data_IF_823277707969
#
_entry.id   IF_823277707969
#
_cell.length_a   1.000
_cell.length_b   1.000
_cell.length_c   1.000
_cell.angle_alpha   90.00
_cell.angle_beta   90.00
_cell.angle_gamma   90.00
#
_symmetry.space_group_name_H-M   'P 1'
#
loop_
_entity.id
_entity.type
_entity.pdbx_description
1 polymer ?
#
# COMPACT_ATOMS: atom_id res chain seq x y z
N UNK A 1 47.81 45.06 -5.81
CA UNK A 1 46.85 43.64 -6.67
C UNK A 1 45.57 44.73 -7.50
N UNK A 2 45.55 45.30 -7.90
CA UNK A 2 44.42 46.28 -8.49
C UNK A 2 43.41 45.60 -9.08
N UNK A 3 43.47 44.32 -9.78
CA UNK A 3 42.44 43.58 -10.92
C UNK A 3 41.65 42.49 -9.99
N UNK A 4 42.18 42.09 -8.84
CA UNK A 4 41.17 41.20 -7.79
C UNK A 4 39.73 42.18 -7.66
N UNK A 5 39.80 43.63 -7.06
CA UNK A 5 38.87 44.41 -6.93
C UNK A 5 37.52 44.68 -7.59
N UNK A 6 38.17 45.43 -8.74
CA UNK A 6 37.64 45.12 -10.59
C UNK A 6 36.73 43.87 -11.27
N UNK A 7 37.23 42.67 -10.88
CA UNK A 7 36.84 41.54 -11.09
C UNK A 7 35.33 41.45 -9.90
N UNK A 8 35.62 41.30 -8.80
CA UNK A 8 34.82 41.51 -7.93
C UNK A 8 33.76 42.51 -8.03
N UNK A 9 33.97 43.84 -8.18
CA UNK A 9 32.87 44.65 -8.71
C UNK A 9 32.00 44.57 -10.03
N UNK A 10 32.79 44.11 -11.23
CA UNK A 10 32.40 43.45 -12.09
C UNK A 10 31.07 42.40 -11.85
N UNK A 11 31.48 41.44 -11.21
CA UNK A 11 30.56 40.01 -10.72
C UNK A 11 29.06 40.44 -9.91
N UNK A 12 29.54 41.38 -8.79
CA UNK A 12 28.77 41.92 -7.93
C UNK A 12 27.77 42.23 -8.97
N UNK A 13 28.05 43.81 -9.43
CA UNK A 13 27.19 44.53 -10.98
C UNK A 13 26.35 43.62 -11.81
N UNK A 14 26.74 42.66 -12.08
CA UNK A 14 26.47 41.12 -12.75
C UNK A 14 25.54 40.63 -11.80
N UNK A 15 25.55 40.43 -11.22
CA UNK A 15 24.17 39.80 -9.75
C UNK A 15 23.54 40.61 -9.89
N UNK A 16 23.72 42.07 -9.68
CA UNK A 16 22.66 43.10 -9.24
C UNK A 16 21.57 43.52 -10.59
N UNK A 17 22.64 43.47 -11.90
CA UNK A 17 21.77 43.70 -12.80
C UNK A 17 20.77 42.37 -12.88
N UNK A 18 21.48 41.03 -12.92
CA UNK A 18 20.34 40.07 -12.99
C UNK A 18 19.21 40.13 -12.30
N UNK A 19 19.57 40.69 -11.13
CA UNK A 19 18.21 40.85 -10.21
C UNK A 19 17.17 41.83 -10.64
N UNK A 20 17.63 42.87 -11.13
CA UNK A 20 16.94 44.00 -11.04
C UNK A 20 16.38 43.57 -12.65
N UNK A 21 16.80 43.28 -13.53
CA UNK A 21 16.30 43.30 -14.99
C UNK A 21 15.50 41.58 -15.87
N UNK A 22 15.84 40.82 -15.14
CA UNK A 22 15.97 39.16 -15.88
C UNK A 22 15.33 38.18 -14.39
N UNK A 23 15.15 38.47 -12.97
CA UNK A 23 15.27 37.64 -11.95
C UNK A 23 13.97 37.89 -10.67
N UNK A 24 13.55 39.25 -10.93
CA UNK A 24 12.73 39.52 -9.85
C UNK A 24 11.26 38.83 -10.32
N UNK A 25 11.04 38.39 -11.24
CA UNK A 25 9.42 37.87 -11.02
C UNK A 25 10.09 36.10 -10.69
N UNK A 26 10.60 35.69 -11.85
CA UNK A 26 10.71 34.31 -11.01
C UNK A 26 11.14 33.97 -9.67
N UNK A 27 12.09 34.80 -9.16
CA UNK A 27 12.52 34.86 -8.04
C UNK A 27 11.62 35.34 -6.89
N UNK A 28 10.56 35.70 -7.09
CA UNK A 28 9.56 36.31 -5.87
C UNK A 28 8.42 35.29 -6.34
N UNK A 29 7.79 34.93 -7.37
CA UNK A 29 7.15 34.19 -8.00
C UNK A 29 7.36 32.58 -7.08
N UNK A 30 8.95 32.08 -7.19
CA UNK A 30 9.70 31.26 -6.33
C UNK A 30 9.45 30.99 -4.92
N UNK A 31 9.46 31.71 -4.37
CA UNK A 31 9.60 32.71 -2.94
C UNK A 31 8.30 32.15 -2.35
N UNK A 32 7.66 33.09 -3.11
CA UNK A 32 5.66 33.03 -2.92
C UNK A 32 5.31 31.67 -3.13
N UNK A 33 5.44 30.79 -3.52
CA UNK A 33 5.35 29.12 -4.16
C UNK A 33 6.09 28.41 -2.60
N UNK A 34 7.20 28.42 -2.86
CA UNK A 34 7.20 28.31 -1.40
C UNK A 34 6.81 28.63 -0.14
N UNK A 35 6.86 29.36 0.33
CA UNK A 35 5.46 30.24 1.24
C UNK A 35 5.01 29.57 1.45
N UNK A 36 3.75 29.57 0.14
CA UNK A 36 2.42 28.78 0.37
C UNK A 36 2.33 27.03 0.45
N UNK A 37 3.57 26.31 0.05
CA UNK A 37 4.04 25.07 0.44
C UNK A 37 4.14 24.97 1.72
N UNK A 38 4.62 25.97 2.53
CA UNK A 38 5.12 25.55 4.00
C UNK A 38 3.86 26.03 4.75
N UNK A 39 3.00 26.79 4.23
CA UNK A 39 2.15 27.20 5.09
C UNK A 39 0.80 26.38 4.65
N UNK A 40 0.46 25.43 3.56
CA UNK A 40 0.12 24.26 3.61
C UNK A 40 0.33 23.08 4.39
N UNK A 41 1.68 23.23 4.22
CA UNK A 41 2.01 21.95 5.11
C UNK A 41 1.83 22.12 6.93
N UNK A 42 2.16 23.30 7.23
CA UNK A 42 1.65 23.95 8.57
C UNK A 42 -0.21 23.30 8.60
N UNK A 43 -0.86 23.54 8.42
CA UNK A 43 -2.22 23.36 8.08
C UNK A 43 -2.52 22.07 8.05
N UNK A 44 -1.87 21.55 7.07
CA UNK A 44 -2.13 20.03 6.82
C UNK A 44 -2.15 19.22 7.84
N UNK A 45 -0.75 19.48 9.05
CA UNK A 45 -0.19 19.27 10.14
C UNK A 45 -0.91 19.23 11.27
N UNK A 46 -1.65 20.23 11.06
CA UNK A 46 -2.47 20.54 12.25
C UNK A 46 -4.00 20.35 12.47
N UNK A 47 -4.26 20.08 10.61
CA UNK A 47 -5.40 19.09 10.51
C UNK A 47 -5.28 17.79 10.29
N UNK A 48 -3.93 17.17 10.44
CA UNK A 48 -3.82 15.87 10.75
C UNK A 48 -4.18 15.54 12.84
N UNK A 49 -5.04 14.73 12.78
CA UNK A 49 -4.53 14.60 14.46
C UNK A 49 -3.89 13.75 14.91
N UNK A 50 -3.13 13.95 16.04
CA UNK A 50 -2.38 13.53 16.58
C UNK A 50 -3.30 12.02 17.20
N UNK A 51 -2.99 10.72 16.84
CA UNK A 51 -3.17 9.38 17.94
C UNK A 51 -2.22 9.34 18.76
N UNK A 52 -2.82 9.43 19.58
CA UNK A 52 -2.36 9.30 21.44
C UNK A 52 -2.03 7.70 21.39
N UNK A 53 -0.77 7.34 22.17
CA UNK A 53 -0.30 6.08 22.36
C UNK A 53 0.25 5.36 21.19
N UNK A 54 0.99 4.26 21.70
CA UNK A 54 1.67 3.43 20.64
C UNK A 54 0.63 2.55 20.26
N UNK A 55 0.92 1.91 18.98
CA UNK A 55 0.08 0.99 18.31
C UNK A 55 0.24 -0.57 19.24
N UNK A 56 -1.01 -0.81 19.06
CA UNK A 56 -1.57 -2.33 19.95
C UNK A 56 -0.39 -3.33 19.39
N UNK A 57 0.11 -3.53 20.53
CA UNK A 57 1.13 -4.99 20.03
C UNK A 57 0.47 -6.25 19.89
N UNK A 58 0.55 -7.23 18.46
CA UNK A 58 0.71 -7.87 18.02
C UNK A 58 1.51 -9.22 17.88
N UNK A 59 2.57 -8.96 18.25
CA UNK A 59 3.59 -10.13 18.43
C UNK A 59 2.53 -11.19 18.89
N UNK A 60 2.70 -12.42 18.19
CA UNK A 60 2.23 -13.71 19.15
C UNK A 60 2.50 -14.94 17.96
N UNK A 61 2.00 -15.86 18.29
CA UNK A 61 1.30 -17.06 16.91
C UNK A 61 -0.33 -17.12 16.82
N UNK A 62 -0.26 -17.07 15.03
CA UNK A 62 -1.57 -16.68 14.52
C UNK A 62 -1.67 -18.50 13.82
N UNK A 63 -2.90 -18.91 13.86
CA UNK A 63 -3.55 -20.11 13.38
C UNK A 63 -2.90 -21.58 14.14
N UNK A 64 -3.28 -21.40 15.23
CA UNK A 64 -3.18 -21.95 16.39
C UNK A 64 -3.75 -23.67 15.75
N UNK A 65 -5.26 -23.45 15.50
CA UNK A 65 -5.66 -24.41 15.01
C UNK A 65 -5.16 -25.48 14.07
N UNK A 66 -4.30 -24.91 13.15
CA UNK A 66 -3.07 -25.64 12.15
C UNK A 66 -1.65 -26.27 12.97
N UNK A 67 -1.65 -26.27 14.75
CA UNK A 67 -0.83 -26.90 15.12
C UNK A 67 -0.92 -28.51 15.62
N UNK A 68 -1.77 -28.71 15.75
CA UNK A 68 -2.15 -30.23 16.22
C UNK A 68 -2.47 -31.20 14.94
N UNK A 69 -1.49 -30.85 13.54
CA UNK A 69 -1.58 -31.83 12.72
C UNK A 69 -0.68 -32.77 13.18
N UNK A 70 -1.07 -34.20 12.42
CA UNK A 70 -0.10 -35.50 12.20
C UNK A 70 1.33 -35.54 12.22
N UNK A 71 1.57 -33.90 11.65
CA UNK A 71 3.20 -33.79 11.74
C UNK A 71 3.58 -32.65 11.75
N UNK A 72 3.63 -31.91 13.21
CA UNK A 72 3.86 -30.83 13.74
C UNK A 72 5.23 -30.37 13.41
N UNK A 73 4.70 -29.00 12.33
CA UNK A 73 5.88 -28.32 11.49
C UNK A 73 6.65 -27.03 12.32
N UNK A 74 7.35 -26.18 12.82
CA UNK A 74 7.90 -25.65 13.39
C UNK A 74 7.23 -24.25 13.46
N UNK A 75 6.56 -23.21 13.66
CA UNK A 75 5.74 -21.46 13.61
C UNK A 75 6.62 -21.22 11.94
N UNK A 76 5.93 -20.53 10.88
CA UNK A 76 6.83 -19.79 10.02
C UNK A 76 6.97 -18.36 11.03
N UNK A 77 7.93 -18.11 10.34
CA UNK A 77 8.16 -16.69 11.15
C UNK A 77 8.09 -15.94 9.98
N UNK A 78 6.76 -14.70 10.34
CA UNK A 78 6.66 -13.42 9.70
C UNK A 78 6.97 -12.22 10.43
N UNK A 79 8.70 -11.39 9.49
CA UNK A 79 9.14 -10.13 10.32
C UNK A 79 8.20 -8.78 9.99
N UNK A 80 8.06 -7.95 10.74
CA UNK A 80 7.87 -6.71 9.93
C UNK A 80 8.28 -5.46 10.42
N UNK A 81 9.05 -4.80 9.49
CA UNK A 81 10.08 -3.49 9.71
C UNK A 81 9.19 -2.39 9.11
N UNK A 82 9.49 -1.32 9.51
CA UNK A 82 8.65 0.02 8.88
C UNK A 82 8.78 0.89 10.19
N UNK A 83 7.96 2.12 9.42
CA UNK A 83 7.36 3.01 9.93
C UNK A 83 5.92 2.66 10.75
N UNK A 84 5.05 3.65 11.18
CA UNK A 84 4.16 3.82 11.96
C UNK A 84 2.75 2.94 11.56
N UNK A 85 3.18 2.80 9.94
CA UNK A 85 1.65 1.94 9.06
C UNK A 85 2.03 0.43 9.37
N UNK A 86 3.68 -0.15 9.19
CA UNK A 86 3.66 -0.81 9.58
C UNK A 86 3.69 -1.71 11.19
N UNK A 87 3.75 -0.95 11.73
CA UNK A 87 3.69 -0.51 13.41
C UNK A 87 2.04 -0.95 13.32
N UNK A 88 1.11 -0.47 13.01
CA UNK A 88 -0.26 -0.56 13.18
C UNK A 88 -0.49 0.48 13.59
N UNK A 89 -0.41 2.17 13.98
CA UNK A 89 -0.57 2.69 13.99
C UNK A 89 -1.83 2.95 13.58
N UNK A 90 -3.39 3.57 14.34
CA UNK A 90 -4.21 3.73 13.91
C UNK A 90 -5.88 2.76 14.09
N UNK A 91 -5.43 1.36 14.44
CA UNK A 91 -6.22 0.77 15.38
C UNK A 91 -6.36 0.70 16.88
N UNK A 92 -7.29 0.10 17.23
CA UNK A 92 -7.05 -0.28 18.79
C UNK A 92 -7.37 -1.57 19.22
N UNK A 93 -7.24 -2.80 18.34
CA UNK A 93 -6.70 -4.15 18.68
C UNK A 93 -5.65 -4.23 18.01
N UNK A 94 -4.82 -5.10 18.28
CA UNK A 94 -3.90 -5.89 17.93
C UNK A 94 -4.17 -7.34 16.78
N UNK A 95 -5.27 -7.54 17.10
CA UNK A 95 -5.75 -8.26 15.45
C UNK A 95 -5.91 -7.40 14.49
N UNK A 96 -6.25 -6.34 14.22
CA UNK A 96 -6.52 -5.51 13.41
C UNK A 96 -5.15 -4.63 12.87
N UNK A 97 -3.69 -4.69 13.42
CA UNK A 97 -2.84 -4.55 13.11
C UNK A 97 -2.38 -5.14 11.77
N UNK A 98 -1.58 -4.82 10.30
CA UNK A 98 -1.60 -4.92 9.33
C UNK A 98 -0.59 -6.63 9.49
N UNK A 99 0.31 -6.50 10.49
CA UNK A 99 1.14 -7.90 10.51
C UNK A 99 0.36 -8.92 11.25
N UNK A 100 -0.64 -8.90 12.15
CA UNK A 100 -1.88 -9.32 12.46
C UNK A 100 -2.17 -10.14 11.44
N UNK A 101 -2.88 -8.86 10.53
CA UNK A 101 -3.93 -9.33 9.54
C UNK A 101 -3.75 -10.80 8.28
N UNK A 102 -2.16 -10.25 8.14
CA UNK A 102 -0.92 -11.13 7.07
C UNK A 102 -1.09 -12.41 8.06
N UNK A 103 -0.64 -12.69 9.19
CA UNK A 103 -0.16 -13.40 10.18
C UNK A 103 -1.43 -14.24 9.79
N UNK A 104 -1.85 -13.98 10.29
CA UNK A 104 -3.43 -14.80 10.30
C UNK A 104 -3.51 -15.42 8.96
N UNK A 105 -3.85 -14.47 7.66
CA UNK A 105 -4.41 -14.58 6.09
C UNK A 105 -2.73 -15.83 6.05
N UNK A 106 -1.55 -15.68 6.22
CA UNK A 106 -0.65 -16.45 5.53
C UNK A 106 -1.02 -17.47 6.15
N UNK A 107 -1.31 -18.21 7.77
CA UNK A 107 -1.42 -19.23 8.61
C UNK A 107 -2.46 -20.00 8.04
N UNK A 108 -3.54 -19.61 7.18
CA UNK A 108 -4.48 -20.13 6.57
C UNK A 108 -4.41 -20.52 5.13
N UNK A 109 -3.33 -19.93 4.67
CA UNK A 109 -3.09 -20.32 3.20
C UNK A 109 -1.70 -21.45 3.71
N UNK A 110 -1.06 -21.24 4.32
CA UNK A 110 0.11 -22.32 4.40
C UNK A 110 -0.07 -23.31 5.36
N UNK A 111 -1.52 -23.59 5.57
CA UNK A 111 -2.33 -24.93 6.66
C UNK A 111 -1.30 -24.74 7.88
N UNK A 112 -0.53 -23.88 8.46
CA UNK A 112 0.58 -23.81 9.10
C UNK A 112 0.88 -22.89 10.11
N UNK A 113 0.88 -22.73 11.31
CA UNK A 113 0.88 -21.60 12.12
C UNK A 113 2.10 -20.85 12.24
N UNK A 114 1.95 -19.23 12.38
CA UNK A 114 2.66 -18.09 11.82
C UNK A 114 3.32 -16.97 13.07
N UNK A 115 4.23 -17.29 13.40
CA UNK A 115 4.93 -16.55 14.24
C UNK A 115 5.08 -15.42 13.72
N UNK A 116 4.45 -14.05 14.48
CA UNK A 116 4.61 -12.34 14.22
C UNK A 116 6.04 -12.20 14.79
N UNK A 117 6.61 -11.41 14.34
CA UNK A 117 7.53 -10.28 14.47
C UNK A 117 7.57 -9.17 14.40
N UNK A 118 7.11 -8.18 15.13
CA UNK A 118 6.67 -6.88 14.55
C UNK A 118 7.96 -6.06 15.46
N UNK A 119 8.81 -5.61 14.69
CA UNK A 119 9.75 -4.05 15.32
C UNK A 119 9.86 -3.18 14.49
N UNK A 120 8.77 -2.84 14.01
CA UNK A 120 8.52 -1.15 13.22
C UNK A 120 7.79 -0.39 14.34
N UNK A 121 8.67 0.90 14.31
CA UNK A 121 7.69 1.92 15.08
C UNK A 121 7.61 3.06 14.33
N UNK A 122 6.48 3.74 15.69
CA UNK A 122 5.86 4.98 14.57
C UNK A 122 7.16 5.84 14.57
N UNK A 123 7.21 6.60 13.52
CA UNK A 123 8.13 7.91 12.81
C UNK A 123 9.73 7.51 12.41
N UNK A 124 9.68 5.64 12.19
CA UNK A 124 10.94 4.94 11.52
C UNK A 124 10.89 5.48 9.93
N UNK A 125 12.02 5.81 9.35
CA UNK A 125 12.87 6.03 8.12
C UNK A 125 13.68 5.02 7.69
N UNK A 126 13.94 5.37 6.68
CA UNK A 126 14.84 4.07 6.02
C UNK A 126 16.25 3.93 6.45
N UNK A 127 16.40 4.80 7.29
CA UNK A 127 18.22 5.25 8.38
C UNK A 127 17.80 4.41 9.29
N UNK A 128 16.56 4.27 9.83
CA UNK A 128 16.46 3.28 10.88
C UNK A 128 16.14 1.97 10.79
N UNK A 129 16.07 1.77 9.61
CA UNK A 129 15.89 -0.20 9.54
C UNK A 129 17.61 -0.93 9.42
N UNK A 130 18.29 -0.12 9.79
CA UNK A 130 19.15 -1.12 10.35
C UNK A 130 19.12 -1.96 11.68
N UNK A 131 18.80 -0.58 12.92
CA UNK A 131 19.06 -1.05 13.46
C UNK A 131 17.15 -1.82 14.22
N UNK A 132 16.63 -1.83 13.17
CA UNK A 132 15.61 -2.87 12.52
C UNK A 132 15.83 -4.02 12.38
N UNK A 133 16.96 -4.15 11.60
CA UNK A 133 17.53 -5.66 11.09
C UNK A 133 18.25 -6.18 12.80
N UNK A 134 18.79 -5.31 13.32
CA UNK A 134 19.41 -5.98 14.76
C UNK A 134 18.46 -6.80 15.25
N UNK A 135 17.40 -6.34 15.11
CA UNK A 135 16.09 -6.63 16.12
C UNK A 135 15.22 -8.03 15.41
N UNK A 136 15.12 -7.84 13.91
CA UNK A 136 14.72 -8.86 13.22
C UNK A 136 15.31 -10.04 12.93
N UNK A 137 16.59 -9.98 12.54
CA UNK A 137 17.47 -11.46 12.04
C UNK A 137 17.67 -12.22 13.41
N UNK A 138 17.33 -12.09 14.47
CA UNK A 138 17.89 -12.75 15.51
C UNK A 138 16.54 -14.35 15.28
N UNK A 139 15.78 -13.50 14.98
CA UNK A 139 14.57 -14.77 14.89
C UNK A 139 14.63 -15.36 14.01
N UNK A 140 15.13 -15.63 12.81
CA UNK A 140 15.51 -16.29 11.51
C UNK A 140 14.33 -16.01 10.85
N UNK A 141 13.66 -14.77 9.85
CA UNK A 141 12.17 -14.97 9.54
C UNK A 141 12.27 -15.44 8.23
N UNK A 142 11.24 -16.20 7.81
CA UNK A 142 11.09 -16.77 6.33
C UNK A 142 10.86 -15.97 5.91
N UNK A 143 10.21 -14.97 6.00
CA UNK A 143 9.67 -13.55 5.41
C UNK A 143 9.51 -12.40 6.16
N UNK A 144 9.90 -11.42 5.51
CA UNK A 144 10.18 -10.41 5.92
C UNK A 144 9.20 -8.95 5.27
N UNK A 145 8.15 -8.63 5.64
CA UNK A 145 7.16 -7.16 5.23
C UNK A 145 8.10 -6.21 5.57
N UNK A 146 8.52 -5.13 4.94
CA UNK A 146 8.53 -4.02 5.08
C UNK A 146 7.64 -2.87 4.89
N UNK A 147 7.23 -2.13 5.13
CA UNK A 147 6.44 -1.04 5.13
C UNK A 147 7.32 0.59 5.50
N UNK A 148 7.73 1.43 4.62
CA UNK A 148 8.45 2.52 4.72
C UNK A 148 8.40 3.80 3.79
N UNK A 149 8.02 4.48 4.30
CA UNK A 149 8.77 6.07 3.18
C UNK A 149 7.75 7.20 3.45
N UNK A 150 6.98 7.09 3.94
CA UNK A 150 6.31 8.05 4.48
C UNK A 150 6.93 9.04 5.31
N UNK A 151 7.32 8.84 6.10
CA UNK A 151 8.16 9.52 6.70
C UNK A 151 9.57 10.47 6.24
N UNK A 152 10.11 9.37 5.11
CA UNK A 152 10.99 9.97 4.03
C UNK A 152 10.99 11.07 3.76
N UNK A 153 9.57 11.14 2.83
CA UNK A 153 9.19 11.82 1.90
C UNK A 153 8.60 13.51 3.01
N UNK A 154 7.87 13.01 4.22
CA UNK A 154 7.59 14.05 5.41
C UNK A 154 8.73 15.02 5.90
N UNK A 155 9.89 14.25 6.14
CA UNK A 155 10.89 14.62 6.81
C UNK A 155 11.85 15.06 5.51
N UNK A 156 12.02 15.30 4.43
CA UNK A 156 12.76 15.19 3.70
C UNK A 156 14.28 14.69 3.74
N UNK A 157 13.84 13.43 3.49
CA UNK A 157 14.89 13.12 3.65
C UNK A 157 15.65 12.56 2.14
N UNK A 158 16.90 12.69 1.70
CA UNK A 158 17.44 12.46 0.37
C UNK A 158 17.15 11.36 -0.07
N UNK A 159 15.87 11.23 -1.14
CA UNK A 159 15.28 10.28 -1.58
C UNK A 159 16.29 8.81 -2.41
N UNK A 160 18.25 9.15 -2.61
CA UNK A 160 19.03 8.24 -2.84
C UNK A 160 19.55 7.86 -1.62
N UNK A 161 19.59 8.13 -0.83
CA UNK A 161 19.86 7.78 0.34
C UNK A 161 18.83 6.70 1.44
N UNK A 162 17.69 7.09 1.42
CA UNK A 162 16.71 6.26 1.48
C UNK A 162 16.37 5.00 0.79
N UNK A 163 16.20 5.31 -0.47
CA UNK A 163 16.53 3.81 -1.27
C UNK A 163 17.55 2.70 -1.51
N UNK A 164 18.82 3.54 -0.95
CA UNK A 164 20.11 3.12 -0.34
C UNK A 164 19.96 1.92 0.39
N UNK A 165 19.55 2.53 1.76
CA UNK A 165 19.34 1.85 2.96
C UNK A 165 18.23 0.82 3.05
N UNK A 166 17.25 1.08 1.93
CA UNK A 166 15.91 0.06 1.99
C UNK A 166 16.63 -0.58 1.28
N UNK A 167 17.44 -0.66 0.15
CA UNK A 167 18.00 -1.61 -0.53
C UNK A 167 19.39 -2.59 0.13
N UNK A 168 20.02 -1.88 1.07
CA UNK A 168 20.83 -2.81 1.91
C UNK A 168 19.92 -3.40 2.74
N UNK A 169 18.69 -3.21 3.58
CA UNK A 169 18.29 -3.94 4.57
C UNK A 169 17.71 -5.29 3.93
N UNK A 170 17.00 -4.85 2.48
CA UNK A 170 16.39 -6.04 1.59
C UNK A 170 17.75 -6.88 1.32
N UNK A 171 18.87 -6.69 0.74
CA UNK A 171 20.18 -7.43 0.45
C UNK A 171 20.20 -8.21 1.69
N UNK A 172 20.74 -7.69 3.47
CA UNK A 172 20.48 -8.71 4.27
C UNK A 172 19.91 -9.27 4.47
N UNK A 173 18.74 -9.18 4.60
CA UNK A 173 17.84 -9.95 4.89
C UNK A 173 17.68 -11.98 3.69
N UNK A 174 17.61 -11.24 2.85
CA UNK A 174 17.52 -12.01 1.53
C UNK A 174 18.82 -12.79 1.57
N UNK A 175 20.05 -12.03 2.23
CA UNK A 175 21.32 -13.01 2.44
C UNK A 175 21.30 -13.97 3.40
N UNK A 176 20.15 -13.81 4.90
CA UNK A 176 20.00 -14.99 5.75
C UNK A 176 18.43 -15.80 5.80
N UNK A 177 18.70 -15.47 4.35
CA UNK A 177 17.37 -16.75 3.85
C UNK A 177 15.63 -15.92 4.05
N UNK A 178 15.82 -15.11 4.32
CA UNK A 178 14.32 -14.41 4.31
C UNK A 178 13.86 -14.03 2.95
N UNK A 179 12.76 -14.72 3.11
CA UNK A 179 11.94 -13.74 1.71
C UNK A 179 11.59 -12.36 1.87
N UNK A 180 11.41 -11.31 0.72
CA UNK A 180 11.16 -10.09 1.30
C UNK A 180 10.15 -9.26 0.41
N UNK A 181 9.05 -9.14 1.17
CA UNK A 181 8.06 -8.16 0.34
C UNK A 181 7.85 -6.83 1.15
N UNK A 182 8.56 -5.55 -0.07
CA UNK A 182 8.23 -4.28 0.31
C UNK A 182 6.65 -3.53 -0.06
N UNK A 183 5.75 -3.46 0.57
CA UNK A 183 4.79 -2.15 0.39
C UNK A 183 6.23 -0.81 0.56
N UNK A 184 5.60 -0.37 -0.85
CA UNK A 184 6.74 1.03 -1.23
C UNK A 184 5.71 2.22 -0.58
N UNK A 185 6.28 3.30 -0.77
CA UNK A 185 5.70 4.86 -0.59
C UNK A 185 4.57 5.08 -1.04
N UNK A 186 3.46 5.18 0.00
CA UNK A 186 2.34 5.36 0.03
C UNK A 186 2.08 6.93 -0.68
N UNK A 187 0.80 6.90 -2.01
CA UNK A 187 0.57 8.25 -2.34
C UNK A 187 -0.14 8.95 -1.56
N UNK A 188 1.09 9.91 -0.88
CA UNK A 188 0.76 11.35 0.27
C UNK A 188 0.06 12.18 -0.46
N UNK A 189 -0.32 12.54 -2.02
CA UNK A 189 -1.84 13.23 -2.44
C UNK A 189 -2.69 12.63 -2.21
N UNK A 190 -3.23 11.50 -1.58
CA UNK A 190 -4.45 11.08 -0.90
C UNK A 190 -4.75 11.36 0.37
N UNK A 191 -3.97 12.33 0.80
CA UNK A 191 -4.43 12.43 2.73
C UNK A 191 -5.31 13.60 2.44
N UNK A 192 -6.58 13.92 2.73
CA UNK A 192 -7.51 14.62 2.52
C UNK A 192 -6.92 15.99 3.16
N UNK A 193 -6.38 15.95 4.63
CA UNK A 193 -5.82 17.34 4.47
C UNK A 193 -4.89 18.02 4.23
N UNK A 194 -4.41 17.49 2.83
CA UNK A 194 -2.81 18.28 2.09
C UNK A 194 -3.75 18.55 1.23
N UNK A 195 -3.82 19.94 0.74
CA UNK A 195 -4.73 20.75 -0.53
C UNK A 195 -3.56 21.04 -2.12
N UNK A 196 -3.92 21.71 -3.08
CA UNK A 196 -3.50 21.60 -4.10
C UNK A 196 -2.81 23.42 -3.60
N UNK A 197 -1.26 23.84 -3.62
CA UNK A 197 -0.60 23.08 -4.62
C UNK A 197 0.51 21.74 -4.16
N UNK A 198 0.25 21.60 -2.74
CA UNK A 198 1.24 20.96 -1.75
C UNK A 198 0.86 19.53 -2.16
N UNK A 199 -0.65 18.97 -2.38
CA UNK A 199 -1.00 17.82 -2.88
C UNK A 199 -0.42 16.65 -4.02
N UNK A 200 0.01 18.33 -4.86
CA UNK A 200 0.65 17.61 -6.18
C UNK A 200 2.16 17.48 -6.14
N UNK A 201 2.97 18.10 -5.39
CA UNK A 201 3.98 17.94 -4.54
C UNK A 201 4.12 16.68 -3.99
N UNK A 202 3.50 16.28 -3.25
CA UNK A 202 3.54 15.69 -1.85
C UNK A 202 3.44 13.86 -3.32
N UNK A 203 2.20 14.11 -3.96
CA UNK A 203 1.98 12.88 -4.79
C UNK A 203 3.13 12.49 -5.77
N UNK A 204 3.92 13.84 -6.42
CA UNK A 204 5.19 13.70 -7.28
C UNK A 204 6.01 13.19 -6.62
N UNK A 205 6.40 13.33 -5.33
CA UNK A 205 7.48 12.97 -4.35
C UNK A 205 7.55 11.33 -3.99
N UNK A 206 6.33 11.25 -3.13
CA UNK A 206 5.86 9.70 -3.08
C UNK A 206 6.08 9.20 -3.70
N UNK A 207 5.25 8.95 -5.22
CA UNK A 207 5.60 8.27 -6.51
C UNK A 207 6.75 7.70 -7.03
N UNK A 208 7.72 9.03 -6.67
CA UNK A 208 9.37 9.02 -7.39
C UNK A 208 9.87 8.17 -6.69
N UNK A 209 9.67 8.20 -4.86
CA UNK A 209 10.28 7.69 -4.03
C UNK A 209 9.85 6.00 -4.60
N UNK A 210 8.56 5.77 -4.51
CA UNK A 210 7.92 4.05 -5.10
C UNK A 210 8.73 3.99 -5.81
N UNK A 211 8.99 4.05 -6.72
CA UNK A 211 9.37 3.67 -8.46
C UNK A 211 10.70 3.49 -7.91
N UNK A 212 11.67 4.20 -7.49
CA UNK A 212 12.95 4.16 -7.05
C UNK A 212 13.21 2.78 -5.87
N UNK A 213 12.74 2.88 -5.17
CA UNK A 213 12.28 1.59 -3.68
C UNK A 213 12.31 -0.14 -4.78
N UNK A 214 11.14 0.49 -5.75
CA UNK A 214 10.70 -0.15 -6.69
C UNK A 214 12.03 -1.02 -7.28
N UNK A 215 12.75 -0.31 -8.50
CA UNK A 215 14.17 -0.76 -8.63
C UNK A 215 14.80 -1.53 -7.23
N UNK A 216 15.53 -0.80 -6.72
CA UNK A 216 16.47 -1.31 -5.41
C UNK A 216 15.65 -2.63 -4.92
N UNK A 217 14.75 -2.59 -4.48
CA UNK A 217 14.28 -3.95 -4.04
C UNK A 217 14.47 -5.13 -4.70
N UNK A 218 13.66 -4.67 -6.14
CA UNK A 218 14.05 -6.23 -7.59
C UNK A 218 15.62 -6.57 -7.26
N UNK A 219 16.19 -5.35 -7.80
CA UNK A 219 17.86 -5.46 -7.63
C UNK A 219 18.24 -6.31 -6.27
N UNK A 220 17.66 -6.05 -5.31
CA UNK A 220 18.06 -6.64 -3.95
C UNK A 220 17.73 -8.14 -3.87
N UNK A 221 16.71 -8.72 -4.44
CA UNK A 221 16.31 -9.87 -4.04
C UNK A 221 15.05 -9.79 -3.52
N UNK A 222 14.39 -8.79 -3.72
CA UNK A 222 12.94 -9.11 -2.48
C UNK A 222 12.27 -8.62 -4.36
N UNK A 223 10.62 -8.59 -3.44
CA UNK A 223 9.61 -8.16 -4.46
C UNK A 223 8.92 -7.06 -3.67
N UNK A 224 8.33 -6.36 -4.55
CA UNK A 224 7.17 -5.01 -4.17
C UNK A 224 5.84 -5.05 -4.32
N UNK A 225 5.21 -4.77 -3.42
CA UNK A 225 3.75 -4.56 -3.81
C UNK A 225 3.57 -2.67 -3.99
N UNK A 226 3.12 -2.19 -5.10
CA UNK A 226 2.70 -0.97 -4.59
C UNK A 226 1.72 -0.50 -3.49
N UNK A 227 1.34 -0.29 -3.15
CA UNK A 227 0.77 0.39 -1.42
C UNK A 227 0.04 2.14 -2.06
N UNK A 228 0.41 2.66 -3.44
CA UNK A 228 0.49 4.02 -3.87
C UNK A 228 -1.25 3.89 -4.47
N UNK A 229 -1.62 4.74 -3.38
CA UNK A 229 -3.10 4.96 -2.77
C UNK A 229 -4.30 3.58 -2.46
N UNK A 230 -3.81 3.49 -1.27
CA UNK A 230 -4.09 2.15 -0.78
C UNK A 230 -5.45 1.74 -1.37
N UNK A 231 -6.68 2.38 -1.92
CA UNK A 231 -7.19 1.72 -2.95
C UNK A 231 -7.32 3.23 -4.37
N UNK A 232 -7.08 3.37 -5.12
CA UNK A 232 -7.46 4.51 -6.01
C UNK A 232 -8.13 5.42 -5.72
N UNK A 233 -9.34 6.48 -6.72
CA UNK A 233 -9.66 6.84 -6.59
C UNK A 233 -11.11 7.23 -5.73
N UNK A 234 -11.37 5.52 -6.30
CA UNK A 234 -12.64 5.22 -5.10
C UNK A 234 -12.57 5.18 -3.77
N UNK A 235 -11.17 5.09 -3.03
CA UNK A 235 -11.29 5.62 -1.47
C UNK A 235 -10.42 6.90 -2.08
N UNK A 236 -9.38 7.94 -1.95
CA UNK A 236 -9.94 9.11 -1.81
C UNK A 236 -11.32 9.86 -1.55
N UNK A 237 -12.26 8.69 -2.35
CA UNK A 237 -13.55 8.81 -2.04
C UNK A 237 -14.39 8.51 -0.68
N UNK A 238 -13.88 7.43 -0.01
CA UNK A 238 -13.40 6.73 1.50
C UNK A 238 -12.80 7.31 2.50
N UNK A 239 -13.47 8.14 3.61
CA UNK A 239 -12.99 8.09 4.34
C UNK A 239 -12.37 7.42 5.63
N UNK A 240 -13.93 6.74 5.80
CA UNK A 240 -13.55 5.16 6.53
C UNK A 240 -12.34 4.44 6.81
N UNK A 241 -11.40 4.58 5.49
CA UNK A 241 -10.34 3.99 5.54
C UNK A 241 -9.14 4.70 6.13
N UNK A 242 -9.62 5.57 6.53
CA UNK A 242 -8.13 6.18 7.40
C UNK A 242 -9.25 5.90 8.70
N UNK A 243 -7.94 6.26 9.98
CA UNK A 243 -8.72 6.38 11.44
C UNK A 243 -8.76 8.10 11.54
N UNK A 244 -8.61 8.28 12.80
CA UNK A 244 -9.29 9.44 13.25
C UNK A 244 -8.74 10.40 13.27
N UNK A 245 -6.99 10.24 12.64
CA UNK A 245 -6.86 11.30 12.09
C UNK A 245 -6.44 11.62 11.26
N UNK A 246 -6.92 10.91 10.63
CA UNK A 246 -7.64 11.14 8.30
C UNK A 246 -5.90 11.08 8.07
N UNK A 247 -4.82 10.13 8.87
CA UNK A 247 -3.17 10.00 8.00
C UNK A 247 -3.24 8.37 8.03
N UNK A 248 -3.35 8.08 9.33
CA UNK A 248 -2.74 6.50 9.25
C UNK A 248 -4.14 5.50 8.58
N UNK A 249 -4.00 4.02 8.53
CA UNK A 249 -4.88 3.40 7.79
C UNK A 249 -5.74 2.86 9.18
N UNK A 250 -7.22 3.14 8.75
CA UNK A 250 -8.12 2.12 9.27
C UNK A 250 -8.09 1.01 9.60
N UNK A 251 -8.72 0.31 10.29
CA UNK A 251 -8.69 -1.36 10.70
C UNK A 251 -9.13 -2.07 9.24
N UNK A 252 -10.19 -0.92 8.54
CA UNK A 252 -10.52 -1.50 6.91
C UNK A 252 -9.39 -1.05 6.20
N UNK A 253 -8.38 0.04 6.40
CA UNK A 253 -7.34 0.88 5.17
C UNK A 253 -6.57 -0.77 5.77
N UNK A 254 -6.17 -1.34 6.71
CA UNK A 254 -5.12 -2.41 6.99
C UNK A 254 -5.70 -3.79 6.95
N UNK A 255 -6.97 -4.37 7.00
CA UNK A 255 -7.34 -5.40 5.99
C UNK A 255 -7.24 -4.67 4.43
N UNK A 256 -7.20 -4.02 3.85
CA UNK A 256 -7.27 -3.97 2.38
C UNK A 256 -5.63 -3.83 2.25
N UNK A 257 -4.73 -3.64 2.72
CA UNK A 257 -3.76 -3.32 2.72
C UNK A 257 -3.06 -4.66 2.91
N UNK A 258 -3.61 -5.77 3.91
CA UNK A 258 -2.81 -7.33 3.62
C UNK A 258 -3.52 -8.29 2.59
N UNK A 259 -4.58 -7.52 2.57
CA UNK A 259 -5.17 -8.48 1.47
C UNK A 259 -4.90 -7.94 -0.25
N UNK A 260 -4.11 -6.76 -0.19
CA UNK A 260 -2.98 -6.63 -1.57
C UNK A 260 -1.66 -7.60 -1.48
N UNK A 261 -1.33 -7.54 -0.54
CA UNK A 261 -0.04 -7.69 -0.19
C UNK A 261 0.52 -9.17 0.29
N UNK A 262 -0.50 -9.96 0.87
CA UNK A 262 -0.90 -11.37 1.15
C UNK A 262 -0.70 -12.09 -0.24
N UNK A 263 -0.81 -11.88 -1.14
CA UNK A 263 -0.93 -12.68 -2.60
C UNK A 263 1.05 -12.90 -2.91
N UNK A 264 1.52 -11.80 -2.36
CA UNK A 264 2.64 -11.46 -3.12
C UNK A 264 4.11 -12.45 -1.78
N UNK A 265 3.53 -12.29 -0.92
CA UNK A 265 4.14 -13.26 0.59
C UNK A 265 4.16 -15.07 -0.11
N UNK A 266 2.56 -14.68 0.24
CA UNK A 266 2.27 -16.53 -0.41
C UNK A 266 2.55 -17.21 -1.78
N UNK A 267 3.19 -16.41 -2.66
CA UNK A 267 3.87 -16.10 -3.89
C UNK A 267 5.65 -16.65 -3.83
N UNK A 268 6.03 -15.68 -2.54
CA UNK A 268 7.43 -15.63 -2.10
C UNK A 268 7.85 -17.04 -1.52
N UNK A 269 7.02 -17.35 -0.94
CA UNK A 269 7.17 -18.93 -0.01
C UNK A 269 6.74 -19.72 -0.80
N UNK A 270 6.39 -19.48 -2.09
CA UNK A 270 6.03 -20.88 -2.45
C UNK A 270 4.89 -21.35 -2.41
N UNK A 271 3.96 -20.86 -1.83
CA UNK A 271 2.86 -21.45 -1.05
C UNK A 271 1.67 -21.81 -2.47
N UNK A 272 1.71 -21.70 -3.45
CA UNK A 272 0.33 -21.39 -4.64
C UNK A 272 1.27 -22.23 -5.62
N UNK A 273 0.22 -23.15 -5.81
CA UNK A 273 0.83 -24.55 -7.12
C UNK A 273 0.83 -23.92 -8.01
N UNK A 274 2.00 -24.82 -8.55
CA UNK A 274 2.23 -24.53 -10.43
C UNK A 274 1.04 -24.86 -11.00
N UNK A 275 0.39 -25.51 -10.92
CA UNK A 275 -0.07 -26.55 -11.69
C UNK A 275 -1.37 -25.71 -12.46
N UNK A 276 -1.71 -24.17 -11.99
CA UNK A 276 -2.41 -23.34 -13.21
C UNK A 276 -2.14 -22.18 -13.86
N UNK A 277 -1.19 -22.40 -14.61
CA UNK A 277 -0.82 -21.78 -15.50
C UNK A 277 -1.76 -21.28 -16.71
N UNK A 278 -2.84 -21.02 -16.47
CA UNK A 278 -3.48 -21.01 -18.01
C UNK A 278 -2.56 -20.73 -19.53
N UNK A 279 -2.53 -21.59 -20.43
CA UNK A 279 -0.97 -21.29 -21.01
C UNK A 279 -1.93 -19.88 -21.95
N UNK A 280 -1.52 -18.93 -21.87
CA UNK A 280 -1.89 -17.69 -22.49
C UNK A 280 -1.32 -16.10 -21.58
N UNK A 281 -1.31 -15.14 -22.09
CA UNK A 281 -1.00 -13.62 -21.71
C UNK A 281 -2.15 -14.05 -20.26
N UNK A 282 -1.78 -13.83 -19.59
CA UNK A 282 -3.01 -13.46 -17.98
C UNK A 282 -2.98 -12.03 -18.27
N UNK A 283 -4.38 -11.61 -18.31
CA UNK A 283 -4.45 -9.96 -18.18
C UNK A 283 -4.43 -9.77 -17.00
N UNK A 284 -3.30 -8.92 -17.24
CA UNK A 284 -2.35 -7.65 -16.49
C UNK A 284 -1.22 -8.31 -15.42
N UNK A 285 -0.37 -9.03 -16.50
CA UNK A 285 0.63 -9.54 -16.23
C UNK A 285 1.54 -8.74 -17.55
N UNK A 286 2.82 -8.21 -17.41
CA UNK A 286 3.74 -7.85 -18.45
C UNK A 286 5.31 -8.05 -17.89
N UNK A 287 6.21 -8.81 -18.56
CA UNK A 287 7.21 -8.41 -18.43
C UNK A 287 8.21 -7.30 -19.07
N UNK A 288 8.71 -6.59 -18.31
CA UNK A 288 8.97 -4.93 -18.51
C UNK A 288 10.24 -5.13 -18.05
N UNK A 289 11.04 -3.82 -18.41
CA UNK A 289 12.32 -3.64 -17.75
C UNK A 289 12.08 -2.69 -16.69
N UNK A 290 12.93 -3.14 -15.73
CA UNK A 290 12.30 -2.95 -13.99
C UNK A 290 12.54 -1.35 -14.11
N UNK A 291 12.55 -0.36 -14.45
CA UNK A 291 12.11 0.62 -14.67
C UNK A 291 10.78 1.39 -14.85
N UNK A 292 10.90 0.61 -16.14
CA UNK A 292 9.35 1.04 -16.57
C UNK A 292 8.05 0.03 -15.91
N UNK A 293 8.58 -1.05 -15.37
CA UNK A 293 7.34 -1.62 -14.41
C UNK A 293 7.36 -0.85 -13.11
N UNK A 294 8.58 -0.51 -12.80
CA UNK A 294 8.35 0.26 -11.49
C UNK A 294 7.52 1.63 -11.75
N UNK A 295 7.93 2.39 -12.84
CA UNK A 295 7.36 3.66 -13.22
C UNK A 295 5.85 3.57 -13.30
N UNK A 296 5.24 2.13 -13.85
CA UNK A 296 3.84 1.72 -14.02
C UNK A 296 3.33 1.50 -12.79
N UNK A 297 4.17 0.67 -12.02
CA UNK A 297 3.60 0.35 -10.52
C UNK A 297 3.45 1.56 -9.40
N UNK A 298 3.84 2.35 -9.49
CA UNK A 298 4.18 3.66 -8.64
C UNK A 298 2.56 4.18 -9.10
N UNK A 299 2.33 4.16 -10.12
CA UNK A 299 1.59 4.99 -10.40
C UNK A 299 -0.11 4.06 -10.28
N UNK A 300 -0.36 3.12 -9.48
CA UNK A 300 -1.01 1.58 -9.64
C UNK A 300 -0.93 0.94 -8.52
N UNK A 301 -1.88 0.89 -7.73
CA UNK A 301 -2.10 0.37 -6.46
C UNK A 301 -2.10 -0.94 -6.84
N UNK A 302 -2.40 -2.39 -5.59
CA UNK A 302 -2.09 -3.87 -5.35
C UNK A 302 -1.14 -4.44 -6.58
N UNK A 303 -0.30 -3.72 -7.85
CA UNK A 303 0.42 -3.87 -8.11
C UNK A 303 1.50 -4.28 -7.82
N UNK A 304 1.69 -5.85 -8.19
CA UNK A 304 3.06 -6.06 -7.50
C UNK A 304 4.61 -6.28 -9.00
N UNK A 305 5.99 -6.21 -8.44
CA UNK A 305 6.68 -6.63 -9.13
C UNK A 305 7.64 -7.10 -8.49
N UNK A 306 8.03 -8.06 -9.30
CA UNK A 306 9.39 -9.13 -8.99
C UNK A 306 10.07 -9.73 -10.20
N UNK A 307 11.60 -9.73 -9.90
CA UNK A 307 12.37 -9.75 -11.00
C UNK A 307 11.82 -11.25 -11.86
N UNK A 308 12.53 -10.97 -12.89
CA UNK A 308 12.28 -12.58 -13.97
C UNK A 308 14.27 -12.72 -14.41
N UNK A 309 13.98 -14.31 -13.93
CA UNK A 309 15.56 -14.89 -14.11
C UNK A 309 15.71 -15.25 -13.61
N UNK A 310 17.01 -16.18 -13.49
CA UNK A 310 18.01 -16.57 -12.50
C UNK A 310 18.46 -16.46 -11.72
N UNK A 311 19.12 -16.26 -10.32
CA UNK A 311 19.57 -15.65 -9.41
C UNK A 311 21.16 -15.59 -9.96
N UNK A 312 21.90 -14.65 -9.71
CA UNK A 312 23.13 -13.80 -10.15
C UNK A 312 22.77 -13.27 -11.23
N UNK A 313 22.23 -13.27 -12.28
CA UNK A 313 21.75 -12.29 -13.70
C UNK A 313 21.89 -10.77 -13.13
N UNK A 314 21.96 -9.80 -13.56
CA UNK A 314 21.41 -8.34 -13.31
C UNK A 314 19.93 -8.55 -13.95
N UNK A 315 19.33 -8.34 -12.81
CA UNK A 315 17.69 -8.31 -13.03
C UNK A 315 16.79 -7.38 -13.95
N UNK A 316 17.17 -7.14 -15.00
CA UNK A 316 17.42 -6.05 -16.47
C UNK A 316 15.46 -6.03 -16.43
N UNK A 317 14.94 -7.32 -16.31
CA UNK A 317 13.38 -7.54 -16.02
C UNK A 317 12.83 -7.69 -15.04
N UNK A 318 11.82 -7.15 -15.06
CA UNK A 318 10.81 -7.84 -13.94
C UNK A 318 9.23 -8.01 -14.34
N UNK A 319 8.33 -8.66 -13.74
CA UNK A 319 6.96 -9.34 -13.65
C UNK A 319 5.99 -8.10 -12.88
N UNK A 320 4.96 -7.35 -13.95
CA UNK A 320 4.48 -6.58 -13.28
C UNK A 320 3.29 -7.06 -13.12
N UNK A 321 2.15 -7.43 -12.56
CA UNK A 321 1.03 -8.60 -12.32
C UNK A 321 0.09 -7.22 -11.41
N UNK A 322 -1.35 -7.33 -11.89
CA UNK A 322 -2.13 -6.60 -11.10
C UNK A 322 -3.17 -7.83 -10.50
N UNK A 323 -3.11 -7.46 -9.05
CA UNK A 323 -3.52 -8.63 -8.07
C UNK A 323 -5.02 -8.13 -7.58
N UNK A 324 -5.47 -6.70 -7.67
CA UNK A 324 -6.47 -6.20 -6.91
C UNK A 324 -7.12 -5.66 -7.57
N UNK A 325 -8.24 -6.60 -8.13
CA UNK A 325 -9.33 -6.21 -8.52
C UNK A 325 -10.91 -6.00 -7.52
N UNK A 326 -10.52 -4.41 -7.24
CA UNK A 326 -11.85 -4.34 -6.25
C UNK A 326 -13.03 -3.55 -7.75
N UNK A 327 -13.46 -4.76 -8.13
CA UNK A 327 -14.78 -4.72 -8.33
C UNK A 327 -15.74 -5.24 -7.83
N UNK A 328 -16.42 -4.90 -7.02
CA UNK A 328 -18.05 -5.43 -6.10
C UNK A 328 -18.54 -5.56 -7.50
N UNK A 329 -19.71 -6.43 -7.86
CA UNK A 329 -20.23 -7.05 -9.04
C UNK A 329 -21.24 -5.44 -9.38
N UNK A 330 -20.92 -4.23 -10.19
CA UNK A 330 -21.74 -3.37 -10.61
C UNK A 330 -23.28 -3.82 -10.04
N UNK A 331 -23.61 -3.09 -9.22
CA UNK A 331 -24.76 -3.26 -8.53
C UNK A 331 -25.80 -2.81 -10.32
N UNK A 332 -26.46 -4.15 -10.75
CA UNK A 332 -26.78 -4.13 -11.62
C UNK A 332 -27.58 -2.94 -12.44
N UNK A 333 -26.72 -2.57 -14.01
CA UNK A 333 -27.97 -1.75 -14.91
C UNK A 333 -29.12 -2.68 -14.16
N UNK A 334 -29.78 -1.98 -14.16
CA UNK A 334 -31.33 -2.47 -14.03
C UNK A 334 -31.39 -1.62 -15.25
N UNK A 335 -31.90 -2.59 -16.16
CA UNK A 335 -32.30 -2.78 -17.55
C UNK A 335 -33.50 -2.02 -17.14
N UNK A 336 -34.06 -1.20 -18.03
CA UNK A 336 -35.35 -0.24 -17.52
C UNK A 336 -36.46 -1.56 -17.50
N UNK A 337 -37.04 -1.86 -16.84
CA UNK A 337 -38.11 -2.59 -16.48
C UNK A 337 -39.36 -2.62 -17.78
N UNK A 338 -39.12 -3.00 -18.70
CA UNK A 338 -40.33 -3.21 -20.27
C UNK A 338 -41.40 -2.47 -19.31
N UNK A 339 -41.73 -1.89 -19.98
CA UNK A 339 -43.53 -1.31 -20.10
C UNK A 339 -44.80 -2.83 -19.94
N UNK A 340 -45.21 -2.96 -18.75
CA UNK A 340 -46.12 -4.42 -18.91
C UNK A 340 -47.46 -3.96 -19.85
N UNK A 341 -47.10 -5.05 -20.75
CA UNK A 341 -47.52 -5.27 -21.74
C UNK A 341 -49.02 -6.01 -21.91
N UNK A 342 -49.97 -4.46 -21.73
CA UNK A 342 -51.32 -5.39 -22.43
C UNK A 342 -52.02 -6.56 -22.66
N UNK A 343 -52.85 -7.30 -21.52
CA UNK A 343 -53.58 -8.35 -21.21
C UNK A 343 -53.88 -9.20 -22.86
N UNK A 344 -53.27 -10.71 -22.81
CA UNK A 344 -54.06 -11.09 -24.17
C UNK A 344 -56.34 -10.80 -23.72
N UNK A 345 -56.98 -10.96 -24.83
CA UNK A 345 -58.37 -10.38 -24.93
C UNK A 345 -58.81 -11.90 -24.26
N UNK A 346 -59.93 -12.21 -23.82
CA UNK A 346 -60.92 -13.64 -23.34
C UNK A 346 -60.78 -13.96 -24.35
N UNK A 347 -61.16 -15.18 -24.95
CA UNK A 347 -62.14 -16.36 -25.59
C UNK A 347 -62.73 -16.78 -24.22
N UNK A 348 -63.99 -16.78 -24.26
CA UNK A 348 -65.77 -17.05 -23.46
C UNK A 348 -65.94 -18.56 -23.27
N UNK A 349 -66.47 -18.81 -22.46
CA UNK A 349 -67.44 -19.70 -22.07
C UNK A 349 -67.17 -21.60 -21.76
N UNK A 350 -68.41 -22.08 -21.53
CA UNK A 350 -68.33 -22.09 -19.39
C UNK A 350 -68.26 -23.72 -19.30
N UNK A 351 -69.10 -23.30 -17.95
CA UNK A 351 -69.24 -24.46 -16.86
C UNK A 351 -68.39 -25.10 -16.04
N UNK A 352 -68.43 -25.47 -14.61
CA UNK A 352 -69.97 -25.02 -13.46
C UNK A 352 -69.22 -25.33 -12.12
N UNK A 353 -70.04 -25.01 -11.84
CA UNK A 353 -70.32 -25.52 -10.08
C UNK A 353 -70.22 -25.00 -9.00
N UNK A 354 -70.83 -23.49 -8.67
CA UNK A 354 -70.95 -22.88 -7.37
C UNK A 354 -71.00 -23.91 -6.05
N UNK A 355 -69.88 -23.87 -5.16
CA UNK A 355 -70.68 -23.83 -3.77
C UNK A 355 -69.28 -23.59 -2.67
N UNK A 356 -69.24 -22.68 -1.94
CA UNK A 356 -69.58 -22.12 -0.91
C UNK A 356 -68.59 -22.56 0.28
N UNK A 357 -68.14 -21.52 1.02
CA UNK A 357 -68.26 -21.85 2.86
C UNK A 357 -66.97 -21.82 3.23
N UNK A 358 -66.78 -20.64 4.72
CA UNK A 358 -66.10 -20.79 5.82
C UNK A 358 -65.01 -20.55 6.13
N UNK A 359 -64.27 -19.73 6.13
CA UNK A 359 -63.74 -19.14 7.49
C UNK A 359 -63.77 -19.87 9.39
N UNK A 360 -61.94 -19.40 9.41
CA UNK A 360 -62.16 -19.46 10.79
C UNK A 360 -62.27 -20.57 11.75
N UNK A 361 -61.17 -20.98 12.66
CA UNK A 361 -60.57 -20.66 14.15
C UNK A 361 -59.18 -21.38 14.26
N UNK A 362 -58.22 -20.64 14.99
CA UNK A 362 -58.50 -19.44 16.05
C UNK A 362 -58.25 -20.67 17.63
N UNK A 363 -57.51 -20.55 18.16
CA UNK A 363 -57.18 -20.74 19.44
C UNK A 363 -56.03 -21.98 19.43
N UNK A 364 -54.76 -22.23 20.25
CA UNK A 364 -54.78 -21.52 21.66
C UNK A 364 -54.13 -22.44 22.37
N UNK A 365 -53.24 -22.26 22.92
CA UNK A 365 -52.13 -22.96 24.41
C UNK A 365 -52.15 -24.36 24.20
N UNK A 366 -51.01 -24.72 24.25
CA UNK A 366 -50.11 -24.98 25.17
C UNK A 366 -48.56 -25.36 24.44
#
# INVERSE_FOLDING_TARGET
MPGAQESRARVARRIATAAAYGGGGLGLLGVGLVGVLLTESKLAIQAIGMLEGDPPKANGVYGEAFADGTEPQPPLVLAFLGDSTAAGLGVLRARETPGALLAAGLASVAERPVRLVNVAFSGGRSVDLSGQLELALPHRPDITVIMIGANDVTRHSPAQLAVRQLGEAVAALRANGSEVVVGTCPDLGTIKPVRPPLRWVARRLSRQLAAAQTIAVVEAGGRTVSLGSLLGPEFAARPEMFAADRYHPSAQGYATAAMAVLPSVCAALGLWPEEERPAGQVPGEAVLPVAVAAAAAAGRSGTEVAAVGAEGTVRRWALLRQRLRVGLPAAGSAEPAGEPGRPPAADGSPADGNTSASSHAGAGDA
#
